data_IF_262894220309
#
_entry.id   IF_262894220309
#
_cell.length_a   1.000
_cell.length_b   1.000
_cell.length_c   1.000
_cell.angle_alpha   90.00
_cell.angle_beta   90.00
_cell.angle_gamma   90.00
#
_symmetry.space_group_name_H-M   'P 1'
#
loop_
_entity.id
_entity.type
_entity.pdbx_description
1 polymer ?
#
# COMPACT_ATOMS: atom_id res chain seq x y z
N UNK A 1 33.41 6.31 8.47
CA UNK A 1 32.39 6.18 9.67
C UNK A 1 31.35 4.84 8.80
N UNK A 2 31.08 4.11 9.32
CA UNK A 2 29.37 3.80 8.40
C UNK A 2 28.58 4.54 9.01
N UNK A 3 27.18 4.85 8.45
CA UNK A 3 26.03 5.68 8.10
C UNK A 3 25.31 4.84 8.88
N UNK A 4 24.55 5.37 9.86
CA UNK A 4 23.54 4.82 10.69
C UNK A 4 22.30 4.69 9.88
N UNK A 5 21.81 3.13 9.75
CA UNK A 5 20.62 2.90 9.19
C UNK A 5 19.86 3.40 9.66
N UNK A 6 18.60 4.39 8.10
CA UNK A 6 17.43 4.97 7.93
C UNK A 6 16.49 4.10 8.05
N UNK A 7 15.21 4.60 8.96
CA UNK A 7 14.16 3.64 8.91
C UNK A 7 12.87 4.44 7.71
N UNK A 8 11.96 4.50 6.88
CA UNK A 8 11.19 5.20 6.35
C UNK A 8 9.87 4.24 6.57
N UNK A 9 8.81 4.76 6.86
CA UNK A 9 7.88 4.36 6.88
C UNK A 9 6.61 5.64 5.75
N UNK A 10 6.19 4.36 4.47
CA UNK A 10 5.50 5.08 3.82
C UNK A 10 4.03 4.47 3.16
N UNK A 11 3.44 5.44 2.52
CA UNK A 11 2.22 4.64 1.80
C UNK A 11 2.92 5.48 0.23
N UNK A 12 2.68 4.22 -0.38
CA UNK A 12 2.62 4.75 -2.21
C UNK A 12 1.33 4.13 -2.55
N UNK A 13 0.75 5.03 -3.71
CA UNK A 13 -0.34 4.70 -4.59
C UNK A 13 -0.02 4.58 -6.00
N UNK A 14 0.23 3.43 -6.53
CA UNK A 14 -0.11 3.12 -7.92
C UNK A 14 -0.82 4.05 -8.55
N UNK A 15 -0.66 4.31 -9.69
CA UNK A 15 -1.51 4.71 -10.64
C UNK A 15 -2.55 4.32 -11.10
N UNK A 16 -3.79 4.13 -11.95
CA UNK A 16 -4.63 3.31 -11.81
C UNK A 16 -3.93 2.93 -13.34
N UNK A 17 -3.84 3.63 -14.28
CA UNK A 17 -3.44 3.43 -15.36
C UNK A 17 -1.91 2.36 -15.39
N UNK A 18 -1.28 2.30 -14.88
CA UNK A 18 -0.17 1.30 -14.46
C UNK A 18 -0.35 -0.16 -14.30
N UNK A 19 -1.57 0.43 -13.13
CA UNK A 19 -1.97 -0.91 -12.81
C UNK A 19 -3.12 -1.55 -13.82
N UNK A 20 -3.45 -1.24 -14.58
CA UNK A 20 -4.46 -1.29 -15.89
C UNK A 20 -3.29 -2.73 -16.91
N UNK A 21 -2.40 -0.97 -16.69
CA UNK A 21 -1.34 -2.17 -18.04
C UNK A 21 -0.48 -2.75 -17.81
N UNK A 22 -0.16 -3.46 -16.05
CA UNK A 22 0.06 -4.50 -15.51
C UNK A 22 -0.44 -5.55 -15.40
N UNK A 23 -1.69 -6.00 -14.96
CA UNK A 23 -2.13 -6.42 -14.07
C UNK A 23 -4.07 -6.79 -15.16
N UNK A 24 -4.19 -5.41 -16.20
CA UNK A 24 -5.10 -5.72 -16.88
C UNK A 24 -6.71 -5.30 -16.35
N UNK A 25 -7.87 -5.99 -16.88
CA UNK A 25 -9.08 -5.82 -16.13
C UNK A 25 -9.31 -6.02 -14.88
N UNK A 26 -8.28 -7.05 -14.22
CA UNK A 26 -8.34 -7.98 -13.05
C UNK A 26 -8.49 -7.03 -11.80
N UNK A 27 -7.75 -5.92 -11.42
CA UNK A 27 -7.78 -4.78 -11.03
C UNK A 27 -8.83 -3.45 -11.24
N UNK A 28 -8.97 -3.38 -11.95
CA UNK A 28 -10.02 -2.51 -12.09
C UNK A 28 -11.40 -2.64 -11.85
N UNK A 29 -12.52 -1.86 -10.87
CA UNK A 29 -13.16 -1.77 -10.50
C UNK A 29 -13.42 -3.14 -9.20
N UNK A 30 -12.31 -3.71 -8.92
CA UNK A 30 -12.06 -4.57 -7.71
C UNK A 30 -12.32 -3.87 -6.53
N UNK A 31 -11.82 -2.66 -5.98
CA UNK A 31 -11.75 -2.16 -4.72
C UNK A 31 -13.33 -1.65 -4.73
N UNK A 32 -14.18 -1.17 -5.67
CA UNK A 32 -15.38 -1.16 -5.80
C UNK A 32 -16.85 -2.78 -5.36
N UNK A 33 -16.13 -3.63 -6.00
CA UNK A 33 -16.76 -4.81 -5.96
C UNK A 33 -16.30 -5.19 -4.57
N UNK A 34 -15.09 -4.83 -3.68
CA UNK A 34 -14.86 -5.64 -2.43
C UNK A 34 -15.78 -4.92 -1.38
N UNK A 35 -15.63 -3.28 -2.06
CA UNK A 35 -16.56 -2.73 -0.88
C UNK A 35 -18.14 -2.93 -0.86
N UNK A 36 -18.87 -3.40 -2.27
CA UNK A 36 -19.85 -4.24 -1.99
C UNK A 36 -19.91 -5.39 -1.15
N UNK A 37 -18.95 -6.12 -1.29
CA UNK A 37 -19.57 -7.49 -0.44
C UNK A 37 -18.96 -7.31 1.04
N UNK A 38 -18.31 -6.33 0.86
CA UNK A 38 -17.90 -6.00 2.86
C UNK A 38 -18.84 -5.23 3.32
N UNK A 39 -19.72 -3.98 2.54
CA UNK A 39 -20.92 -3.05 2.77
C UNK A 39 -21.73 -4.17 3.00
N UNK A 40 -22.37 -5.16 2.33
CA UNK A 40 -23.54 -6.21 2.59
C UNK A 40 -23.23 -7.35 3.80
N UNK A 41 -21.93 -7.49 3.79
CA UNK A 41 -21.43 -8.38 5.21
C UNK A 41 -21.55 -7.64 6.16
N UNK A 42 -21.35 -6.44 6.44
CA UNK A 42 -21.05 -5.74 7.42
C UNK A 42 -22.67 -4.85 8.63
N UNK A 43 -23.62 -4.98 6.95
CA UNK A 43 -25.29 -4.65 7.22
C UNK A 43 -25.94 -5.87 7.83
N UNK A 44 -25.68 -7.37 7.14
CA UNK A 44 -26.03 -8.38 8.02
C UNK A 44 -25.60 -8.56 9.40
N UNK A 45 -24.34 -8.46 9.75
CA UNK A 45 -23.96 -8.66 11.30
C UNK A 45 -24.03 -7.38 11.75
N UNK A 46 -24.37 -6.42 11.29
CA UNK A 46 -24.79 -4.90 11.67
C UNK A 46 -23.67 -4.32 12.58
N UNK A 47 -22.35 -5.02 11.95
CA UNK A 47 -21.03 -4.06 12.46
C UNK A 47 -20.95 -2.57 12.55
N UNK A 48 -20.23 -1.93 13.21
CA UNK A 48 -19.82 -0.21 13.94
C UNK A 48 -18.55 0.28 12.77
N UNK A 49 -18.21 -0.88 12.32
CA UNK A 49 -17.10 -0.59 11.68
C UNK A 49 -17.02 -1.74 10.40
N UNK A 50 -16.13 -1.08 9.31
CA UNK A 50 -15.84 -1.78 7.89
C UNK A 50 -14.60 -2.51 8.97
N UNK A 51 -14.22 -4.18 8.52
CA UNK A 51 -13.10 -4.79 9.20
C UNK A 51 -12.14 -5.01 7.83
N UNK A 52 -10.91 -5.51 8.71
CA UNK A 52 -9.98 -5.70 7.24
C UNK A 52 -10.13 -6.71 6.52
N UNK A 53 -9.72 -7.19 5.14
CA UNK A 53 -10.09 -8.23 4.00
C UNK A 53 -10.04 -9.84 4.68
N UNK A 54 -9.03 -9.88 5.91
CA UNK A 54 -8.34 -11.35 6.10
C UNK A 54 -9.42 -11.43 7.78
N UNK A 55 -10.61 -10.54 8.06
CA UNK A 55 -11.48 -10.89 8.67
C UNK A 55 -13.01 -11.56 8.47
N UNK A 56 -12.68 -11.97 6.60
CA UNK A 56 -13.64 -12.98 5.94
C UNK A 56 -12.67 -13.88 5.37
N UNK A 57 -11.49 -14.57 5.80
CA UNK A 57 -11.13 -15.61 5.87
C UNK A 57 -11.46 -16.77 6.41
N UNK A 58 -12.23 -17.86 5.83
CA UNK A 58 -12.55 -19.39 6.35
C UNK A 58 -13.96 -18.65 6.84
N UNK A 59 -14.63 -17.39 6.52
CA UNK A 59 -16.39 -17.58 6.42
C UNK A 59 -16.79 -17.71 5.05
N UNK A 60 -17.70 -19.02 5.70
CA UNK A 60 -19.01 -19.57 4.03
C UNK A 60 -20.07 -18.27 3.88
N UNK A 61 -20.22 -16.97 4.58
CA UNK A 61 -21.07 -16.62 4.29
C UNK A 61 -20.29 -14.72 3.26
N UNK A 62 -18.95 -15.20 2.81
CA UNK A 62 -18.55 -14.37 2.02
C UNK A 62 -17.98 -15.12 0.77
N UNK A 63 -17.82 -14.59 -0.58
CA UNK A 63 -17.35 -15.20 -1.89
C UNK A 63 -15.75 -15.71 -1.46
N UNK A 64 -15.45 -16.93 -0.73
CA UNK A 64 -13.86 -16.93 -1.00
C UNK A 64 -12.98 -17.40 -2.25
N UNK A 65 -13.92 -17.36 -3.37
CA UNK A 65 -12.93 -16.83 -4.90
C UNK A 65 -12.45 -15.92 -5.04
N UNK A 66 -13.61 -14.94 -4.57
CA UNK A 66 -13.62 -13.38 -5.15
C UNK A 66 -12.27 -13.24 -4.36
N UNK A 67 -12.25 -13.68 -2.72
CA UNK A 67 -11.43 -13.12 -1.75
C UNK A 67 -10.25 -13.55 -2.07
N UNK A 68 -10.13 -15.25 -2.20
CA UNK A 68 -8.54 -14.88 -2.66
C UNK A 68 -7.75 -14.35 -4.05
N UNK A 69 -8.49 -14.35 -4.92
CA UNK A 69 -8.27 -13.81 -5.96
C UNK A 69 -7.54 -12.29 -5.96
N UNK A 70 -8.34 -11.81 -4.62
CA UNK A 70 -8.22 -10.16 -4.62
C UNK A 70 -7.01 -10.16 -3.67
N UNK A 71 -6.42 -11.53 -3.08
CA UNK A 71 -5.38 -11.80 -1.93
C UNK A 71 -4.66 -11.43 -3.01
N UNK A 72 -4.52 -12.36 -3.62
CA UNK A 72 -3.53 -13.07 -4.73
C UNK A 72 -2.89 -11.62 -5.81
N UNK A 73 -3.79 -10.63 -6.19
CA UNK A 73 -3.11 -9.77 -6.43
C UNK A 73 -2.78 -8.49 -5.76
N UNK A 74 -3.34 -8.71 -4.76
CA UNK A 74 -2.13 -7.65 -3.56
C UNK A 74 -0.98 -8.20 -3.60
N UNK A 75 -0.63 -9.43 -3.23
CA UNK A 75 0.47 -9.79 -3.48
C UNK A 75 1.41 -9.56 -4.46
N UNK A 76 1.03 -9.59 -5.51
CA UNK A 76 1.82 -9.49 -6.71
C UNK A 76 1.87 -7.85 -7.05
N UNK A 77 0.87 -6.63 -6.45
CA UNK A 77 1.08 -5.44 -6.86
C UNK A 77 2.23 -5.27 -5.50
N UNK A 78 2.40 -5.66 -4.44
CA UNK A 78 3.48 -5.78 -3.36
C UNK A 78 5.25 -5.76 -3.90
N UNK A 79 5.13 -7.01 -4.53
CA UNK A 79 6.41 -7.50 -5.03
C UNK A 79 6.76 -6.88 -6.03
N UNK A 80 5.81 -6.25 -6.79
CA UNK A 80 6.03 -5.30 -7.82
C UNK A 80 6.59 -4.14 -7.22
N UNK A 81 5.82 -3.21 -6.48
CA UNK A 81 6.50 -2.03 -5.70
C UNK A 81 7.51 -2.24 -5.16
N UNK A 82 7.87 -3.48 -4.36
CA UNK A 82 8.89 -3.74 -3.52
C UNK A 82 9.92 -3.67 -4.41
N UNK A 83 10.07 -4.19 -6.24
CA UNK A 83 11.22 -4.45 -6.83
C UNK A 83 11.27 -2.62 -7.22
N UNK A 84 10.34 -2.05 -7.50
CA UNK A 84 10.26 -0.30 -7.63
C UNK A 84 10.74 0.07 -7.16
N UNK A 85 10.59 0.24 -5.78
CA UNK A 85 11.38 1.05 -4.79
C UNK A 85 12.47 0.75 -4.43
N UNK A 86 13.17 -0.51 -4.50
CA UNK A 86 14.42 -0.77 -4.19
C UNK A 86 15.29 -0.33 -5.99
N UNK A 87 14.81 -0.62 -6.84
CA UNK A 87 15.25 0.13 -8.13
C UNK A 87 15.76 1.76 -7.87
N UNK A 88 14.62 2.20 -7.52
CA UNK A 88 14.19 3.51 -7.28
C UNK A 88 15.06 4.29 -6.66
N UNK A 89 15.48 3.95 -5.38
CA UNK A 89 16.35 4.37 -3.84
C UNK A 89 18.00 4.02 -3.84
N UNK A 90 17.99 2.82 -4.90
CA UNK A 90 19.36 2.53 -5.05
C UNK A 90 20.26 3.63 -5.09
N UNK A 91 19.98 4.77 -5.59
CA UNK A 91 21.03 5.73 -6.07
C UNK A 91 21.20 6.80 -4.33
N UNK A 92 19.81 6.44 -3.94
CA UNK A 92 20.24 6.72 -2.32
C UNK A 92 20.52 6.13 -1.20
N UNK A 93 20.45 5.16 -1.04
CA UNK A 93 20.97 4.49 0.04
C UNK A 93 21.54 3.57 -0.78
N UNK A 94 22.35 2.58 0.65
CA UNK A 94 23.07 1.04 0.17
C UNK A 94 22.48 0.30 1.20
N UNK A 95 22.59 -1.24 0.85
CA UNK A 95 21.27 -2.30 1.68
C UNK A 95 20.04 -1.85 1.99
N UNK A 96 19.50 -1.53 0.56
CA UNK A 96 18.29 -1.40 0.74
C UNK A 96 17.45 -2.58 1.25
N UNK A 97 16.77 -2.71 2.19
CA UNK A 97 15.63 -3.30 2.65
C UNK A 97 13.90 -2.50 2.93
N UNK A 98 13.16 -3.71 2.35
CA UNK A 98 12.10 -3.42 2.30
C UNK A 98 11.63 -4.36 3.17
N UNK A 99 11.42 -4.14 4.44
CA UNK A 99 11.35 -4.46 5.65
C UNK A 99 9.56 -5.46 5.56
N UNK A 100 8.70 -4.42 5.04
CA UNK A 100 7.31 -4.24 4.96
C UNK A 100 6.86 -3.76 4.10
N UNK A 101 6.11 -4.70 2.81
CA UNK A 101 5.08 -4.21 1.74
C UNK A 101 3.70 -4.53 1.87
N UNK A 102 2.29 -3.85 2.44
CA UNK A 102 1.16 -4.78 2.25
C UNK A 102 0.25 -3.84 1.74
N UNK A 103 -0.63 -4.46 1.19
CA UNK A 103 -1.97 -3.63 0.92
C UNK A 103 -2.79 -3.08 1.78
N UNK A 104 -3.35 -2.07 1.80
CA UNK A 104 -3.90 -1.01 2.98
C UNK A 104 -5.29 -1.94 2.50
N UNK A 105 -5.80 -2.60 1.81
CA UNK A 105 -6.85 -3.45 1.86
C UNK A 105 -6.98 -4.56 3.10
N UNK A 106 -5.70 -5.17 3.45
CA UNK A 106 -5.53 -5.98 4.56
C UNK A 106 -5.28 -4.97 5.73
N UNK A 107 -5.48 -3.76 5.77
CA UNK A 107 -5.56 -2.95 7.40
C UNK A 107 -6.80 -2.10 7.46
N UNK A 108 -7.20 -2.33 8.34
CA UNK A 108 -8.87 -1.84 9.26
C UNK A 108 -9.05 -0.45 8.60
N UNK A 109 -9.86 -0.49 7.56
CA UNK A 109 -10.46 1.01 7.23
C UNK A 109 -10.24 2.38 8.24
N UNK A 110 -9.94 3.10 7.74
CA UNK A 110 -10.86 4.53 8.72
C UNK A 110 -12.06 4.81 8.56
N UNK A 111 -12.66 4.29 7.80
CA UNK A 111 -14.05 4.53 7.02
C UNK A 111 -15.09 3.61 8.36
N UNK A 112 -16.40 4.92 8.32
CA UNK A 112 -17.39 4.44 9.27
C UNK A 112 -18.89 3.83 8.78
N UNK A 113 -19.21 2.64 8.98
CA UNK A 113 -20.87 2.85 8.06
C UNK A 113 -21.63 3.71 8.82
N UNK A 114 -22.43 4.51 7.29
CA UNK A 114 -23.28 5.89 7.68
C UNK A 114 -22.59 6.91 7.38
N UNK A 115 -21.19 6.81 7.28
CA UNK A 115 -20.14 7.99 6.85
C UNK A 115 -20.57 9.03 5.56
N UNK A 116 -20.40 10.23 5.25
CA UNK A 116 -20.69 10.48 4.22
C UNK A 116 -19.68 9.51 2.79
N UNK A 117 -20.14 8.95 1.75
CA UNK A 117 -19.12 8.57 0.60
C UNK A 117 -18.55 7.38 1.74
N UNK A 118 -19.02 7.00 2.35
CA UNK A 118 -18.48 5.21 2.60
C UNK A 118 -18.11 4.74 1.90
N UNK A 119 -18.96 4.06 1.02
CA UNK A 119 -18.65 3.69 -0.23
C UNK A 119 -17.35 3.65 -1.18
N UNK A 120 -17.65 5.23 -1.42
CA UNK A 120 -16.11 5.23 -2.22
C UNK A 120 -14.97 5.24 -1.50
N UNK A 121 -14.99 5.43 0.08
CA UNK A 121 -13.82 5.86 0.53
C UNK A 121 -13.55 4.23 0.99
N UNK A 122 -14.41 3.40 0.90
CA UNK A 122 -14.10 2.09 1.02
C UNK A 122 -13.33 1.16 -0.13
N UNK A 123 -14.05 1.41 -1.34
CA UNK A 123 -13.54 0.86 -2.74
C UNK A 123 -12.44 1.84 -2.90
N UNK A 124 -11.94 2.79 -2.47
CA UNK A 124 -10.54 3.08 -2.31
C UNK A 124 -9.37 2.78 -1.77
N UNK A 125 -10.11 2.02 -0.26
CA UNK A 125 -9.39 1.27 0.58
C UNK A 125 -9.17 -0.24 0.49
N UNK A 126 -10.02 -0.82 0.02
CA UNK A 126 -10.09 -2.35 -0.81
C UNK A 126 -9.13 -2.44 -2.15
N UNK A 127 -9.02 -0.61 -3.05
CA UNK A 127 -8.12 -0.82 -4.32
C UNK A 127 -6.66 -1.52 -3.92
N UNK A 128 -6.22 -2.36 -4.86
CA UNK A 128 -5.18 -2.68 -4.60
C UNK A 128 -3.63 -1.52 -4.90
N UNK A 129 -4.38 -0.32 -5.74
CA UNK A 129 -3.18 0.93 -6.03
C UNK A 129 -2.15 1.31 -4.30
N UNK A 130 -3.14 1.02 -3.01
CA UNK A 130 -2.44 1.48 -2.09
C UNK A 130 -1.18 0.73 -1.37
N UNK A 131 -0.67 0.68 -1.07
CA UNK A 131 0.52 -0.16 -0.52
C UNK A 131 1.60 0.38 0.34
N UNK A 132 1.39 -0.10 1.71
CA UNK A 132 2.25 0.38 2.90
C UNK A 132 3.68 -0.15 2.79
N UNK A 133 4.57 0.01 3.11
CA UNK A 133 6.03 0.19 2.88
C UNK A 133 6.71 0.56 4.32
N UNK A 134 7.21 -0.46 4.21
CA UNK A 134 9.00 0.14 5.87
C UNK A 134 9.81 -0.31 5.09
N UNK A 135 10.83 0.71 4.60
CA UNK A 135 12.43 0.34 4.28
C UNK A 135 13.04 1.06 5.26
N UNK A 136 14.62 0.08 4.92
CA UNK A 136 15.72 0.69 5.65
C UNK A 136 17.13 0.26 4.70
N UNK A 137 18.09 1.43 5.30
CA UNK A 137 19.12 1.31 4.90
C UNK A 137 19.70 2.06 4.92
N UNK A 138 21.13 2.40 4.65
CA UNK A 138 22.27 3.43 4.92
C UNK A 138 22.11 4.29 4.16
N UNK A 139 22.35 5.37 4.26
CA UNK A 139 22.23 6.69 3.43
C UNK A 139 23.76 6.76 2.85
N UNK A 140 23.77 7.25 1.63
CA UNK A 140 24.94 7.22 0.88
C UNK A 140 26.16 8.88 1.39
N UNK A 141 26.85 8.84 0.95
CA UNK A 141 27.72 9.66 1.65
C UNK A 141 27.59 10.78 0.82
N UNK A 142 27.52 11.86 1.12
CA UNK A 142 27.40 13.23 -0.12
C UNK A 142 28.61 13.97 0.25
N UNK A 143 29.03 14.61 -0.87
CA UNK A 143 29.96 16.09 -0.68
C UNK A 143 30.19 17.02 0.67
N UNK A 144 28.79 16.47 1.20
CA UNK A 144 28.34 17.41 2.50
C UNK A 144 28.75 16.60 3.62
N UNK A 145 28.66 15.50 3.28
CA UNK A 145 28.30 14.33 4.71
C UNK A 145 27.27 13.59 3.83
N UNK A 146 26.77 12.35 5.54
CA UNK A 146 25.80 11.82 5.89
C UNK A 146 24.58 12.51 5.81
N UNK A 147 23.60 12.78 5.09
CA UNK A 147 22.52 13.31 5.32
C UNK A 147 21.76 13.60 6.29
N UNK A 148 21.14 14.35 7.05
CA UNK A 148 19.96 13.56 7.92
C UNK A 148 18.92 12.90 7.42
N UNK A 149 18.39 12.19 8.32
CA UNK A 149 17.05 11.51 8.04
C UNK A 149 16.00 12.14 7.40
N UNK A 150 15.58 13.44 7.57
CA UNK A 150 14.48 14.22 7.24
C UNK A 150 14.85 14.82 5.30
N UNK A 151 16.12 14.88 5.12
CA UNK A 151 16.57 15.03 3.64
C UNK A 151 15.98 13.26 2.78
N UNK A 152 16.98 12.88 3.49
CA UNK A 152 16.40 11.39 3.31
C UNK A 152 15.05 10.93 2.60
N UNK A 153 14.32 11.37 3.73
CA UNK A 153 13.02 10.98 3.26
C UNK A 153 12.16 11.70 2.87
N UNK A 154 12.41 13.35 2.32
CA UNK A 154 12.35 14.34 0.99
C UNK A 154 13.08 13.85 -0.20
N UNK A 155 14.26 13.12 -0.50
CA UNK A 155 15.01 12.57 -1.31
C UNK A 155 13.72 10.95 -1.61
N UNK A 156 13.47 10.47 -0.62
CA UNK A 156 12.33 9.51 -1.24
C UNK A 156 11.14 10.02 -1.36
N UNK A 157 10.60 10.34 -1.13
CA UNK A 157 9.04 11.07 -1.85
C UNK A 157 9.56 11.57 -3.32
N UNK A 158 10.54 12.23 -3.09
CA UNK A 158 10.69 12.81 -4.81
C UNK A 158 11.32 11.87 -5.79
N UNK A 159 12.16 10.86 -5.26
CA UNK A 159 12.66 9.91 -6.30
C UNK A 159 11.02 9.03 -7.15
N UNK A 160 10.19 8.40 -5.50
CA UNK A 160 9.27 7.41 -5.67
C UNK A 160 7.96 8.10 -6.53
N UNK A 161 7.79 9.68 -6.44
CA UNK A 161 6.84 10.08 -6.80
C UNK A 161 7.14 10.24 -8.91
N UNK A 162 8.44 9.71 -9.39
CA UNK A 162 8.57 9.35 -10.63
C UNK A 162 7.75 8.45 -11.12
N UNK A 163 7.17 7.49 -10.45
CA UNK A 163 6.82 6.11 -10.34
C UNK A 163 5.30 5.86 -9.88
N UNK A 164 4.85 6.66 -8.48
CA UNK A 164 4.25 6.36 -8.03
C UNK A 164 3.07 7.90 -8.10
N UNK A 165 1.90 7.32 -7.96
CA UNK A 165 1.04 8.61 -8.38
C UNK A 165 0.85 9.77 -7.39
N UNK A 166 0.87 8.55 -6.40
CA UNK A 166 1.13 9.64 -4.86
C UNK A 166 2.29 8.77 -3.60
N UNK A 167 2.90 9.56 -3.08
CA UNK A 167 4.03 9.39 -1.59
C UNK A 167 3.31 9.90 -0.58
N UNK A 168 2.95 9.23 0.64
CA UNK A 168 3.34 10.14 2.03
C UNK A 168 3.95 9.17 2.39
N UNK A 169 4.70 9.90 3.35
CA UNK A 169 6.00 9.40 4.48
C UNK A 169 5.04 9.55 5.66
N UNK A 170 4.85 8.49 6.55
CA UNK A 170 4.19 8.69 7.61
C UNK A 170 5.50 8.89 8.84
N UNK A 171 6.53 8.34 8.71
CA UNK A 171 7.64 8.12 9.60
C UNK A 171 8.87 8.02 9.54
N UNK A 172 10.08 8.17 9.99
CA UNK A 172 11.24 7.82 10.06
C UNK A 172 12.35 8.34 11.15
#
# INVERSE_FOLDING_TARGET
MTAAPVAIELVVTVADDALGQQFGELVSGMGTTLAEAVSLAVDEEKLGYFPALSYFQDRDDFDQSMLASALHIYQMVCEVTRETVRAQLRTLLKGIHVDQAQALAETLPRVRPGQVDAQHLLARHYSPAAIRLRISGEPRETVSGIPPVETVADHTRTLLLQRFARVDIASY
#
